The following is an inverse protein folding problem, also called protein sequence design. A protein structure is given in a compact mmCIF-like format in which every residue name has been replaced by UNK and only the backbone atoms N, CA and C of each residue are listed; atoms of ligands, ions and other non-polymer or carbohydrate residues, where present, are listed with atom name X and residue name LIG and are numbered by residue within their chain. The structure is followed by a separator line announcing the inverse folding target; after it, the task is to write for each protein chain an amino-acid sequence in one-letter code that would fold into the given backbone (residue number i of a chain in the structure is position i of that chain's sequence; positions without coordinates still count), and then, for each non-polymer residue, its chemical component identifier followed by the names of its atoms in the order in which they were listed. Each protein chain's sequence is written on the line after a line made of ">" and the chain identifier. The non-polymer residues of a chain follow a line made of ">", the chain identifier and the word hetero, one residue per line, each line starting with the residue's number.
data_IF_427228573123
#
_entry.id   IF_427228573123
#
_cell.length_a   1.000
_cell.length_b   1.000
_cell.length_c   1.000
_cell.angle_alpha   90.00
_cell.angle_beta   90.00
_cell.angle_gamma   90.00
#
_symmetry.space_group_name_H-M   'P 1'
#
loop_
_entity.id
_entity.type
_entity.pdbx_description
1 polymer ?
#
# COMPACT_ATOMS: atom_id res chain seq x y z
N UNK A 1 -0.83 3.42 17.51
CA UNK A 1 0.30 3.48 16.32
C UNK A 1 1.38 3.04 16.41
N UNK A 2 1.14 2.08 17.88
CA UNK A 2 2.69 1.73 18.09
C UNK A 2 2.78 -0.11 17.84
N UNK A 3 1.83 -0.75 16.85
CA UNK A 3 2.35 -2.17 17.11
C UNK A 3 3.17 -2.37 15.09
N UNK A 4 3.64 -1.52 14.40
CA UNK A 4 3.92 -1.42 13.26
C UNK A 4 5.63 -1.53 13.22
N UNK A 5 6.35 -0.58 14.30
CA UNK A 5 7.55 -0.45 14.73
C UNK A 5 8.46 -1.65 15.78
N UNK A 6 7.18 -2.22 16.05
CA UNK A 6 8.04 -3.06 17.59
C UNK A 6 8.74 -4.24 17.14
N UNK A 7 9.28 -4.64 16.22
CA UNK A 7 9.99 -5.48 15.27
C UNK A 7 10.83 -4.89 14.59
N UNK A 8 10.68 -3.53 13.92
CA UNK A 8 12.08 -2.93 13.49
C UNK A 8 13.33 -2.56 14.87
N UNK A 9 12.15 -1.69 16.00
CA UNK A 9 12.78 -1.38 17.16
C UNK A 9 13.63 -2.34 17.86
N UNK A 10 13.45 -3.76 17.76
CA UNK A 10 13.75 -5.14 18.20
C UNK A 10 14.88 -5.36 17.37
N UNK A 11 14.78 -5.40 16.22
CA UNK A 11 15.92 -5.63 15.07
C UNK A 11 17.01 -4.11 15.75
N UNK A 12 16.94 -3.17 15.96
CA UNK A 12 17.61 -2.74 16.01
C UNK A 12 18.11 -2.13 17.32
N UNK A 13 18.08 -2.36 17.87
CA UNK A 13 18.65 -3.34 19.66
C UNK A 13 18.92 -3.93 19.63
N UNK A 14 19.01 -5.43 18.88
CA UNK A 14 19.63 -6.61 19.36
C UNK A 14 21.39 -6.05 17.99
N UNK A 15 20.88 -5.43 16.94
CA UNK A 15 22.36 -4.61 15.82
C UNK A 15 22.95 -3.85 16.63
N UNK A 16 22.65 -3.12 17.46
CA UNK A 16 23.12 -2.11 18.31
C UNK A 16 24.05 -3.11 19.32
N UNK A 17 23.79 -3.81 20.08
CA UNK A 17 24.49 -4.66 21.07
C UNK A 17 25.65 -5.26 20.58
N UNK A 18 25.09 -6.18 19.36
CA UNK A 18 25.97 -7.44 18.80
C UNK A 18 26.94 -7.06 17.30
N UNK A 19 26.65 -5.49 17.00
CA UNK A 19 26.98 -5.70 15.90
C UNK A 19 26.26 -6.79 14.52
N UNK A 20 25.99 -5.86 13.06
CA UNK A 20 24.91 -6.86 12.36
C UNK A 20 25.58 -7.66 11.11
N UNK A 21 26.06 -8.57 11.42
CA UNK A 21 26.38 -9.15 10.47
C UNK A 21 25.59 -9.93 9.41
N UNK A 22 25.69 -10.06 8.22
CA UNK A 22 25.17 -10.50 6.72
C UNK A 22 23.96 -11.74 7.13
N UNK A 23 24.49 -12.29 8.16
CA UNK A 23 23.67 -13.53 8.42
C UNK A 23 22.50 -13.56 9.00
N UNK A 24 22.48 -12.25 10.31
CA UNK A 24 21.29 -11.83 10.75
C UNK A 24 20.11 -10.70 10.15
N UNK A 25 20.49 -10.68 9.18
CA UNK A 25 20.07 -9.56 8.26
C UNK A 25 18.39 -10.83 7.92
N UNK A 26 17.32 -10.71 8.33
CA UNK A 26 16.08 -11.32 7.74
C UNK A 26 16.27 -11.35 6.41
N UNK A 27 16.18 -12.64 5.73
CA UNK A 27 16.08 -13.03 4.28
C UNK A 27 15.30 -12.80 3.51
N UNK A 28 15.48 -12.47 2.50
CA UNK A 28 14.58 -11.39 1.66
C UNK A 28 12.75 -12.63 1.53
N UNK A 29 12.31 -12.05 2.02
CA UNK A 29 10.64 -12.94 1.69
C UNK A 29 10.71 -13.42 0.75
N UNK A 30 9.93 -14.56 0.81
CA UNK A 30 9.47 -15.82 -0.37
C UNK A 30 8.32 -15.05 -1.50
N UNK A 31 7.81 -14.17 -0.79
CA UNK A 31 7.01 -13.24 -1.51
C UNK A 31 7.20 -12.11 -2.29
N UNK A 32 8.66 -11.54 -1.75
CA UNK A 32 8.91 -10.42 -2.32
C UNK A 32 10.90 -10.82 -2.50
N UNK A 33 10.53 -12.54 -2.84
CA UNK A 33 11.66 -12.92 -4.17
C UNK A 33 11.31 -12.35 -5.83
N UNK A 34 12.45 -11.79 -6.12
CA UNK A 34 12.37 -11.52 -7.43
C UNK A 34 11.91 -12.61 -8.38
N UNK A 35 11.98 -13.72 -7.65
CA UNK A 35 11.82 -15.08 -8.81
C UNK A 35 10.23 -15.12 -9.14
N UNK A 36 9.34 -15.15 -8.25
CA UNK A 36 7.98 -15.05 -8.49
C UNK A 36 7.41 -13.96 -8.87
N UNK A 37 8.04 -12.60 -9.16
CA UNK A 37 7.76 -11.17 -9.84
C UNK A 37 8.19 -11.20 -11.40
N UNK A 38 9.10 -11.86 -11.22
CA UNK A 38 10.44 -12.03 -12.66
C UNK A 38 9.83 -13.36 -13.19
N UNK A 39 9.41 -14.30 -12.62
CA UNK A 39 8.18 -15.72 -13.54
C UNK A 39 7.05 -15.09 -13.89
N UNK A 40 6.52 -14.07 -13.28
CA UNK A 40 5.09 -13.48 -13.92
C UNK A 40 5.31 -12.47 -15.20
N UNK A 41 6.39 -11.86 -14.75
CA UNK A 41 6.72 -10.70 -15.71
C UNK A 41 7.29 -11.58 -17.07
N UNK A 42 7.88 -12.63 -17.20
CA UNK A 42 8.63 -13.38 -18.04
C UNK A 42 7.33 -14.02 -18.81
N UNK A 43 6.63 -14.24 -18.51
CA UNK A 43 5.43 -14.89 -18.91
C UNK A 43 4.93 -13.81 -19.55
N UNK A 44 4.53 -12.47 -19.10
CA UNK A 44 3.95 -11.92 -19.98
C UNK A 44 4.67 -10.86 -20.78
N UNK A 45 6.48 -11.06 -21.10
CA UNK A 45 7.42 -10.58 -21.83
C UNK A 45 7.25 -11.69 -23.07
N UNK A 46 7.32 -12.90 -22.55
CA UNK A 46 7.26 -14.02 -24.07
C UNK A 46 6.05 -13.97 -24.47
N UNK A 47 4.90 -13.52 -24.29
CA UNK A 47 3.46 -13.20 -25.11
C UNK A 47 3.78 -11.53 -26.00
N UNK A 48 4.22 -10.63 -25.14
CA UNK A 48 4.49 -9.33 -26.04
C UNK A 48 6.03 -9.64 -26.97
N UNK A 49 6.30 -10.42 -27.11
CA UNK A 49 7.52 -10.73 -27.86
C UNK A 49 6.34 -11.25 -29.28
N UNK A 50 5.57 -12.25 -28.92
CA UNK A 50 5.09 -13.21 -30.29
C UNK A 50 4.18 -12.07 -30.90
N UNK A 51 3.57 -11.06 -29.45
CA UNK A 51 2.43 -10.06 -30.12
C UNK A 51 3.64 -8.95 -31.32
N UNK A 52 4.84 -8.69 -30.93
CA UNK A 52 5.39 -8.20 -30.98
C UNK A 52 6.37 -7.58 -32.56
N UNK A 53 6.69 -9.28 -33.07
CA UNK A 53 6.69 -10.28 -34.32
C UNK A 53 5.91 -10.38 -35.14
N UNK A 54 4.40 -10.57 -34.79
CA UNK A 54 3.10 -10.55 -35.83
C UNK A 54 2.88 -9.35 -36.20
N UNK A 55 3.31 -7.70 -35.64
CA UNK A 55 2.69 -6.71 -35.68
C UNK A 55 3.99 -6.01 -36.67
N UNK A 56 5.23 -6.52 -36.57
CA UNK A 56 6.19 -5.80 -36.92
C UNK A 56 6.87 -4.67 -36.37
N UNK A 57 6.76 -4.85 -34.85
CA UNK A 57 6.85 -3.45 -33.64
C UNK A 57 8.54 -3.69 -33.24
N UNK A 58 8.61 -3.26 -32.69
CA UNK A 58 9.58 -3.32 -31.53
C UNK A 58 8.99 -3.52 -30.14
N UNK A 59 9.78 -4.09 -29.18
CA UNK A 59 8.74 -5.00 -28.02
C UNK A 59 9.39 -3.71 -27.07
N UNK A 60 8.24 -3.46 -26.01
CA UNK A 60 8.84 -2.82 -25.34
C UNK A 60 8.50 -2.71 -24.07
N UNK A 61 9.92 -3.11 -22.45
CA UNK A 61 9.38 -3.69 -21.25
C UNK A 61 8.48 -2.80 -20.67
N UNK A 62 8.74 -1.23 -20.43
CA UNK A 62 8.14 -0.42 -19.98
C UNK A 62 6.48 -0.55 -19.94
N UNK A 63 5.95 -1.12 -21.09
CA UNK A 63 4.61 -0.85 -21.40
C UNK A 63 4.24 -2.49 -20.85
N UNK A 64 5.08 -3.67 -20.69
CA UNK A 64 4.55 -4.47 -19.31
C UNK A 64 4.51 -4.04 -18.17
N UNK A 65 5.54 -3.46 -18.02
CA UNK A 65 5.65 -3.22 -16.24
C UNK A 65 4.41 -2.26 -15.97
N UNK A 66 3.78 -1.30 -16.54
CA UNK A 66 3.04 -0.75 -16.35
C UNK A 66 1.69 -1.53 -16.34
N UNK A 67 1.71 -2.06 -17.15
CA UNK A 67 0.52 -3.47 -17.28
C UNK A 67 0.49 -4.04 -15.88
N UNK A 68 1.50 -4.93 -15.65
CA UNK A 68 1.89 -6.07 -14.82
C UNK A 68 1.35 -5.12 -13.25
N UNK A 69 2.02 -4.14 -13.12
CA UNK A 69 1.79 -3.32 -11.86
C UNK A 69 1.27 -1.46 -11.94
N UNK A 70 0.60 -1.32 -12.55
CA UNK A 70 0.20 0.01 -12.55
C UNK A 70 -0.85 -0.47 -12.75
N UNK A 71 -1.79 -1.81 -12.87
CA UNK A 71 -3.67 -1.86 -12.36
C UNK A 71 -3.49 -2.19 -11.19
N UNK A 72 -2.34 -2.30 -10.27
CA UNK A 72 -2.71 -2.67 -8.76
C UNK A 72 -2.23 -1.66 -8.06
N UNK A 73 -0.85 -0.42 -8.78
CA UNK A 73 -0.70 0.69 -8.04
C UNK A 73 -2.09 1.95 -8.55
N UNK A 74 -3.00 1.61 -9.40
CA UNK A 74 -3.76 2.65 -9.76
C UNK A 74 -4.83 2.73 -8.71
N UNK A 75 -5.28 1.32 -8.67
CA UNK A 75 -6.17 1.03 -7.48
C UNK A 75 -5.54 1.89 -6.14
N UNK A 76 -4.42 1.77 -5.71
CA UNK A 76 -4.20 2.03 -4.90
C UNK A 76 -3.71 3.78 -4.36
N UNK A 77 -3.09 4.37 -5.76
CA UNK A 77 -3.23 5.72 -5.64
C UNK A 77 -4.29 6.51 -5.84
N UNK A 78 -5.77 5.97 -6.31
CA UNK A 78 -7.22 6.16 -6.51
C UNK A 78 -7.58 6.57 -5.03
N UNK A 79 -7.47 5.52 -4.39
CA UNK A 79 -7.66 5.88 -2.87
C UNK A 79 -6.56 6.96 -1.76
N UNK A 80 -5.53 7.31 -2.41
CA UNK A 80 -5.15 8.40 -1.88
C UNK A 80 -5.45 9.25 -2.50
N UNK A 81 -5.41 9.65 -4.03
CA UNK A 81 -6.42 10.77 -4.49
C UNK A 81 -7.53 11.26 -3.49
N UNK A 82 -8.47 10.37 -3.29
CA UNK A 82 -9.85 10.63 -2.67
C UNK A 82 -9.34 11.05 -1.14
N UNK A 83 -8.47 10.69 -0.70
CA UNK A 83 -7.68 10.90 0.92
C UNK A 83 -7.34 12.63 0.64
N UNK A 84 -6.75 12.73 0.04
CA UNK A 84 -6.26 14.30 -0.61
C UNK A 84 -7.01 15.17 -0.70
N UNK A 85 -7.59 14.59 -1.56
CA UNK A 85 -9.78 15.60 -1.90
C UNK A 85 -10.30 15.74 -0.82
N UNK A 86 -10.34 14.57 0.53
CA UNK A 86 -11.21 14.67 1.20
C UNK A 86 -10.46 15.84 2.40
N UNK A 87 -9.34 15.50 2.32
CA UNK A 87 -8.49 16.67 3.14
C UNK A 87 -8.92 18.50 3.02
N UNK A 88 -8.83 18.18 1.59
CA UNK A 88 -8.97 19.74 0.78
C UNK A 88 -10.56 20.20 1.14
N UNK A 89 -11.36 19.52 1.20
CA UNK A 89 -12.72 19.66 1.53
C UNK A 89 -13.25 20.00 2.95
N UNK A 90 -12.40 19.55 3.52
CA UNK A 90 -12.90 19.61 5.35
C UNK A 90 -12.51 20.86 5.75
N UNK A 91 -11.68 21.44 5.45
CA UNK A 91 -11.60 23.30 5.91
C UNK A 91 -12.56 24.06 5.44
N UNK A 92 -13.26 23.96 4.09
CA UNK A 92 -13.91 24.46 3.78
C UNK A 92 -15.22 24.33 3.32
N UNK A 93 -15.70 22.83 4.08
CA UNK A 93 -16.78 22.54 5.08
C UNK A 93 -16.59 23.11 6.37
N UNK A 94 -16.14 23.08 7.37
CA UNK A 94 -15.75 23.55 8.31
C UNK A 94 -15.60 25.69 8.36
N UNK A 95 -15.43 26.13 7.30
CA UNK A 95 -15.88 27.40 7.05
C UNK A 95 -17.49 27.47 6.96
N UNK A 96 -18.18 26.94 6.49
CA UNK A 96 -19.62 26.86 5.95
C UNK A 96 -20.13 26.52 7.19
N UNK A 97 -19.62 25.43 8.32
CA UNK A 97 -20.52 25.29 8.89
C UNK A 97 -20.01 26.64 9.94
N UNK A 98 -19.00 26.95 10.56
CA UNK A 98 -18.72 28.13 11.51
C UNK A 98 -19.70 29.37 10.94
N UNK A 99 -20.12 30.02 9.62
CA UNK A 99 -20.92 30.84 9.39
C UNK A 99 -22.06 31.06 9.39
N UNK A 100 -22.93 29.55 10.08
CA UNK A 100 -24.26 29.35 10.14
C UNK A 100 -24.88 28.22 11.22
N UNK A 101 -24.23 28.75 12.26
CA UNK A 101 -24.08 27.72 13.70
C UNK A 101 -25.17 27.40 14.20
N UNK A 102 -25.99 28.76 14.26
CA UNK A 102 -27.31 28.70 14.62
C UNK A 102 -28.65 28.31 13.76
N UNK A 103 -28.68 27.85 12.47
CA UNK A 103 -29.20 27.20 11.22
C UNK A 103 -29.20 25.80 11.46
N UNK A 104 -30.29 25.12 11.10
CA UNK A 104 -30.80 23.98 10.72
C UNK A 104 -30.04 23.36 9.69
N UNK A 105 -28.80 23.96 8.82
CA UNK A 105 -28.50 23.45 7.86
C UNK A 105 -27.24 23.06 8.12
N UNK A 106 -26.48 23.32 9.72
CA UNK A 106 -25.63 23.29 10.68
C UNK A 106 -25.55 21.54 10.79
N UNK A 107 -26.38 21.15 11.75
CA UNK A 107 -26.23 19.74 11.25
C UNK A 107 -26.10 18.40 10.39
N UNK A 108 -26.13 19.58 8.55
CA UNK A 108 -26.20 18.55 7.58
C UNK A 108 -24.70 18.90 7.02
N UNK A 109 -24.60 20.52 7.49
CA UNK A 109 -22.49 20.12 7.51
C UNK A 109 -21.54 19.46 8.26
N UNK A 110 -22.54 19.25 9.99
CA UNK A 110 -21.38 18.44 10.63
C UNK A 110 -21.42 16.89 10.51
N UNK A 111 -22.84 16.64 9.71
CA UNK A 111 -22.64 15.06 9.44
C UNK A 111 -21.87 15.22 8.11
N UNK A 112 -21.79 16.27 7.22
CA UNK A 112 -20.80 15.29 6.27
C UNK A 112 -19.33 15.74 6.51
N UNK A 113 -18.67 16.52 7.33
CA UNK A 113 -17.77 16.41 7.94
C UNK A 113 -17.38 15.13 8.63
N UNK A 114 -18.36 14.43 9.61
CA UNK A 114 -18.08 13.25 9.96
C UNK A 114 -17.76 12.40 9.26
N UNK A 115 -18.39 12.14 7.78
CA UNK A 115 -18.91 11.09 6.85
C UNK A 115 -17.27 11.22 5.74
N UNK A 116 -16.88 13.02 5.83
CA UNK A 116 -15.44 13.46 4.66
C UNK A 116 -14.61 12.56 5.52
N UNK A 117 -13.96 12.02 7.18
CA UNK A 117 -13.47 12.00 7.96
C UNK A 117 -13.57 10.40 8.14
N UNK A 118 -14.19 9.84 8.11
CA UNK A 118 -14.87 8.29 8.52
C UNK A 118 -14.21 7.60 6.96
N UNK A 119 -14.71 7.94 6.18
CA UNK A 119 -14.73 7.10 5.00
C UNK A 119 -13.05 6.99 4.59
N UNK A 120 -12.19 7.86 4.78
CA UNK A 120 -10.37 7.77 4.73
C UNK A 120 -10.20 7.16 5.70
N UNK A 121 -10.53 7.42 7.03
CA UNK A 121 -10.12 6.70 8.57
C UNK A 121 -10.26 5.19 8.06
N UNK A 122 -11.30 4.62 7.17
CA UNK A 122 -11.68 3.07 7.01
C UNK A 122 -10.92 2.73 5.60
N UNK A 123 -10.86 3.41 4.40
CA UNK A 123 -9.63 3.12 3.35
C UNK A 123 -8.67 3.28 3.78
N UNK A 124 -8.07 4.20 4.78
CA UNK A 124 -6.42 4.25 5.23
C UNK A 124 -6.20 2.81 6.23
N UNK A 125 -7.16 2.62 6.86
CA UNK A 125 -6.95 1.70 7.99
C UNK A 125 -7.15 0.17 7.31
N UNK A 126 -7.93 0.28 5.83
CA UNK A 126 -8.29 -1.09 5.68
C UNK A 126 -6.93 -1.28 4.57
N UNK A 127 -6.27 -0.20 4.09
CA UNK A 127 -5.56 -0.19 2.66
C UNK A 127 -4.30 -0.59 3.55
N UNK A 128 -3.79 0.13 4.91
CA UNK A 128 -2.88 -0.21 5.93
C UNK A 128 -2.59 -1.79 6.57
N UNK A 129 -3.94 -1.95 6.83
CA UNK A 129 -4.15 -3.62 7.36
C UNK A 129 -4.03 -4.15 5.99
N UNK A 130 -3.96 -4.18 4.93
CA UNK A 130 -3.78 -4.97 3.82
C UNK A 130 -2.58 -4.84 3.71
N UNK A 131 -1.79 -3.86 4.05
CA UNK A 131 -0.26 -3.65 3.79
C UNK A 131 0.28 -4.30 4.90
N UNK A 132 0.21 -3.93 5.83
CA UNK A 132 0.46 -4.65 7.40
C UNK A 132 0.00 -6.38 7.26
N UNK A 133 -0.85 -6.78 6.56
CA UNK A 133 -1.46 -8.42 6.54
C UNK A 133 -0.54 -8.80 5.37
N UNK A 134 -0.60 -8.44 4.41
CA UNK A 134 1.17 -8.73 3.77
C UNK A 134 2.30 -8.75 4.92
N UNK A 135 2.51 -7.64 5.36
CA UNK A 135 3.88 -7.79 6.29
C UNK A 135 3.65 -8.61 7.62
N UNK A 136 2.56 -8.95 7.52
CA UNK A 136 2.47 -9.70 9.43
C UNK A 136 1.86 -11.51 9.15
N UNK A 137 1.14 -11.29 7.96
CA UNK A 137 0.90 -13.14 7.68
C UNK A 137 2.48 -13.26 6.95
N UNK A 138 3.28 -12.45 6.44
CA UNK A 138 4.79 -12.84 6.57
C UNK A 138 5.64 -13.09 7.98
N UNK A 139 5.34 -12.56 9.05
CA UNK A 139 5.42 -12.87 10.02
C UNK A 139 4.76 -14.45 10.79
N UNK A 140 4.11 -14.29 11.09
CA UNK A 140 3.19 -15.64 11.80
C UNK A 140 3.67 -16.86 10.68
N UNK A 141 3.51 -17.18 9.16
CA UNK A 141 3.94 -17.98 8.89
C UNK A 141 6.01 -18.72 9.20
N UNK A 142 6.58 -17.75 9.64
CA UNK A 142 8.02 -18.23 9.58
C UNK A 142 8.12 -18.78 11.13
N UNK A 143 6.77 -18.21 12.07
CA UNK A 143 7.14 -19.21 13.40
C UNK A 143 6.50 -20.65 13.07
N UNK A 144 5.51 -21.02 12.51
CA UNK A 144 5.27 -22.40 11.68
C UNK A 144 6.11 -23.20 11.25
N UNK A 145 6.93 -22.69 10.64
CA UNK A 145 7.97 -22.86 9.70
C UNK A 145 9.61 -23.36 10.09
N UNK A 146 10.05 -22.69 11.27
CA UNK A 146 10.88 -22.73 11.90
C UNK A 146 11.24 -23.84 13.06
N UNK A 147 9.60 -24.00 13.58
CA UNK A 147 9.75 -25.52 14.54
C UNK A 147 9.85 -26.56 13.94
N UNK A 148 9.91 -26.79 12.34
CA UNK A 148 10.24 -28.33 12.04
C UNK A 148 11.51 -28.52 10.83
#
# INVERSE_FOLDING_TARGET
>A
MSQVLRWLKDLLLHGYKHGIEADDLYDVLPQHRSELLCDSLEKVWSEELKNAESQGRKPSLWKIIFKTYGLSYLKYSMLSVCYIVSTLLMPLMLEQLLLNIDTSWSYVYAAGLLFLQIGPLIGSRYSFSKILQVCAQESLLHLSCTER
#
